data_IF_375559356373
#
_entry.id   IF_375559356373
#
_cell.length_a   1.000
_cell.length_b   1.000
_cell.length_c   1.000
_cell.angle_alpha   90.00
_cell.angle_beta   90.00
_cell.angle_gamma   90.00
#
_symmetry.space_group_name_H-M   'P 1'
#
loop_
_entity.id
_entity.type
_entity.pdbx_description
1 polymer ?
#
# COMPACT_ATOMS: atom_id res chain seq x y z
N UNK A 1 -21.57 -25.95 16.78
CA UNK A 1 -21.61 -24.81 15.95
C UNK A 1 -20.84 -23.82 16.59
N UNK A 2 -19.85 -23.37 16.17
CA UNK A 2 -19.34 -22.07 16.65
C UNK A 2 -19.77 -20.90 16.36
N UNK A 3 -20.19 -20.51 17.20
CA UNK A 3 -21.05 -18.88 16.75
C UNK A 3 -20.18 -18.21 16.27
N UNK A 4 -20.70 -17.36 15.36
CA UNK A 4 -19.93 -16.28 14.53
C UNK A 4 -20.12 -15.02 15.14
N UNK A 5 -19.27 -14.48 15.71
CA UNK A 5 -19.46 -13.25 16.81
C UNK A 5 -19.68 -12.29 15.14
N UNK A 6 -20.82 -11.37 15.68
CA UNK A 6 -21.21 -9.77 14.67
C UNK A 6 -19.94 -9.23 14.40
N UNK A 7 -19.66 -8.89 13.43
CA UNK A 7 -18.23 -8.01 13.22
C UNK A 7 -18.70 -7.19 11.62
N UNK A 8 -17.92 -6.13 11.81
CA UNK A 8 -18.53 -5.11 10.86
C UNK A 8 -17.19 -4.55 9.94
N UNK A 9 -16.34 -3.96 9.26
CA UNK A 9 -15.26 -3.52 8.66
C UNK A 9 -15.63 -2.93 7.10
N UNK A 10 -14.39 -2.77 6.88
CA UNK A 10 -14.23 -1.27 5.86
C UNK A 10 -13.27 -2.45 4.64
N UNK A 11 -13.65 -2.14 3.45
CA UNK A 11 -12.79 -2.81 1.84
C UNK A 11 -11.84 -1.54 1.60
N UNK A 12 -10.87 -1.87 1.90
CA UNK A 12 -9.80 -0.36 1.44
C UNK A 12 -8.34 -1.12 1.02
N UNK A 13 -8.21 -1.18 -0.69
CA UNK A 13 -6.81 -1.60 -0.77
C UNK A 13 -5.24 -0.39 -0.37
N UNK A 14 -4.50 -1.17 0.04
CA UNK A 14 -2.89 -0.26 0.78
C UNK A 14 -2.70 0.52 -0.28
N UNK A 15 -2.98 0.36 -1.59
CA UNK A 15 -2.53 1.72 -2.74
C UNK A 15 -3.61 2.70 -2.58
N UNK A 16 -4.37 2.86 -1.95
CA UNK A 16 -5.16 3.92 -1.79
C UNK A 16 -5.69 4.71 -0.91
N UNK A 17 -4.41 4.50 0.06
CA UNK A 17 -4.47 5.07 1.59
C UNK A 17 -3.24 6.04 1.03
N UNK A 18 -3.70 7.14 1.75
CA UNK A 18 -2.30 8.45 1.22
C UNK A 18 -1.09 8.26 1.22
N UNK A 19 -0.30 9.25 0.96
CA UNK A 19 1.09 8.73 0.71
C UNK A 19 2.00 9.96 0.03
N UNK A 20 3.16 10.57 0.34
CA UNK A 20 3.85 11.25 -0.57
C UNK A 20 4.57 10.99 -2.06
N UNK A 21 4.61 9.34 -1.89
CA UNK A 21 4.96 8.34 -2.72
C UNK A 21 4.38 7.93 -4.03
N UNK A 22 3.31 8.80 -4.42
CA UNK A 22 2.55 8.31 -5.59
C UNK A 22 1.35 7.13 -5.69
N UNK A 23 1.59 6.40 -4.38
CA UNK A 23 0.97 4.99 -4.09
C UNK A 23 0.94 4.79 -2.60
N UNK A 24 -0.12 4.50 -2.09
CA UNK A 24 -0.33 3.80 -1.09
C UNK A 24 0.76 2.74 -0.38
N UNK A 25 1.10 2.67 0.62
CA UNK A 25 2.39 2.15 1.32
C UNK A 25 1.54 1.30 2.79
N UNK A 26 2.27 0.16 2.77
CA UNK A 26 2.55 -0.46 3.97
C UNK A 26 3.23 0.12 4.71
N UNK A 27 3.14 1.61 5.31
CA UNK A 27 4.00 2.47 6.29
C UNK A 27 3.32 3.23 7.12
N UNK A 28 3.55 4.54 8.07
CA UNK A 28 2.53 4.87 8.98
C UNK A 28 0.98 4.94 8.41
N UNK A 29 1.04 5.35 7.41
CA UNK A 29 -0.50 5.76 7.26
C UNK A 29 -1.56 4.21 7.01
N UNK A 30 -0.74 3.25 6.91
CA UNK A 30 -1.06 1.89 7.50
C UNK A 30 -1.86 1.72 9.04
N UNK A 31 -1.01 2.12 9.63
CA UNK A 31 -0.97 2.20 10.76
C UNK A 31 -1.67 3.45 11.41
N UNK A 32 -2.20 4.42 11.11
CA UNK A 32 -3.20 5.46 11.42
C UNK A 32 -4.51 4.81 10.90
N UNK A 33 -4.75 3.99 9.50
CA UNK A 33 -5.69 3.24 8.86
C UNK A 33 -6.72 2.37 10.23
N UNK A 34 -5.99 1.63 10.70
CA UNK A 34 -6.07 0.81 11.62
C UNK A 34 -6.38 1.53 12.92
N UNK A 35 -5.65 2.70 13.30
CA UNK A 35 -6.29 3.49 14.40
C UNK A 35 -7.51 4.08 13.90
N UNK A 36 -7.57 4.44 12.83
CA UNK A 36 -9.40 4.59 12.48
C UNK A 36 -10.42 3.51 12.66
N UNK A 37 -9.47 2.49 12.27
CA UNK A 37 -10.56 1.23 12.25
C UNK A 37 -11.34 0.75 13.41
N UNK A 38 -10.26 1.21 14.81
CA UNK A 38 -10.39 0.55 16.16
C UNK A 38 -10.97 1.75 16.71
N UNK A 39 -10.92 3.40 16.10
CA UNK A 39 -11.93 4.45 17.10
C UNK A 39 -13.60 3.95 16.28
N UNK A 40 -13.28 3.61 14.99
CA UNK A 40 -14.67 3.56 14.23
C UNK A 40 -15.41 2.08 14.62
N UNK A 41 -14.86 1.47 16.01
CA UNK A 41 -15.45 -0.21 16.29
C UNK A 41 -15.25 -0.77 15.01
N UNK A 42 -14.85 -1.10 13.74
CA UNK A 42 -14.43 -1.83 12.94
C UNK A 42 -13.62 -3.17 13.59
N UNK A 43 -13.73 -4.19 13.05
CA UNK A 43 -13.00 -5.22 13.47
C UNK A 43 -12.38 -6.24 12.36
N UNK A 44 -12.41 -5.78 11.05
CA UNK A 44 -12.14 -6.03 9.61
C UNK A 44 -12.01 -5.32 9.08
N UNK A 45 -10.58 -5.70 8.17
CA UNK A 45 -10.23 -4.95 6.97
C UNK A 45 -9.95 -6.11 6.10
N UNK A 46 -10.83 -5.41 5.19
CA UNK A 46 -10.72 -6.21 3.60
C UNK A 46 -10.05 -5.91 2.59
N UNK A 47 -9.03 -6.16 1.76
CA UNK A 47 -8.43 -5.62 0.79
C UNK A 47 -8.46 -6.88 -0.59
N UNK A 48 -7.81 -6.07 -1.37
CA UNK A 48 -7.84 -7.03 -2.77
C UNK A 48 -6.74 -8.00 -2.73
N UNK A 49 -5.94 -8.67 -3.55
CA UNK A 49 -4.86 -9.39 -3.71
C UNK A 49 -3.69 -8.38 -3.41
N UNK A 50 -2.43 -9.10 -2.55
CA UNK A 50 -1.35 -8.02 -2.53
C UNK A 50 -0.18 -8.60 -2.99
N UNK A 51 -0.67 -9.36 -3.94
CA UNK A 51 0.51 -9.68 -5.23
C UNK A 51 0.77 -8.64 -6.56
N UNK A 52 2.31 -9.13 -6.85
CA UNK A 52 2.23 -8.00 -8.28
C UNK A 52 1.89 -7.93 -9.07
N UNK A 53 1.26 -7.01 -9.59
CA UNK A 53 -0.09 -6.34 -10.80
C UNK A 53 0.95 -7.06 -11.98
N UNK A 54 0.11 -7.44 -12.85
CA UNK A 54 0.15 -7.39 -13.99
C UNK A 54 -0.50 -6.55 -14.97
N UNK A 55 -1.12 -6.74 -16.27
CA UNK A 55 -1.57 -6.35 -17.52
C UNK A 55 -2.93 -5.20 -16.35
N UNK A 56 -2.85 -4.05 -16.94
CA UNK A 56 -3.76 -3.51 -16.59
C UNK A 56 -3.55 -2.05 -15.07
N UNK A 57 -2.41 -3.15 -14.04
CA UNK A 57 -2.31 -2.97 -12.91
C UNK A 57 -3.21 -3.83 -11.80
N UNK A 58 -3.65 -4.48 -12.75
CA UNK A 58 -4.98 -5.84 -12.01
C UNK A 58 -4.41 -6.84 -10.79
N UNK A 59 -4.48 -6.29 -9.27
CA UNK A 59 -4.40 -7.03 -8.01
C UNK A 59 -4.91 -8.72 -8.64
N UNK A 60 -5.50 -8.62 -9.58
CA UNK A 60 -6.26 -10.27 -9.69
C UNK A 60 -5.76 -10.83 -11.33
N UNK A 61 -4.82 -10.10 -11.98
CA UNK A 61 -3.44 -10.41 -12.62
C UNK A 61 -2.12 -10.77 -12.16
N UNK A 62 -2.36 -11.61 -11.57
CA UNK A 62 -0.75 -11.49 -10.35
C UNK A 62 0.32 -12.17 -11.36
N UNK A 63 1.62 -11.92 -11.71
CA UNK A 63 2.94 -12.32 -12.31
C UNK A 63 3.55 -13.69 -10.82
N UNK A 64 2.58 -14.07 -9.37
CA UNK A 64 3.24 -14.52 -8.61
C UNK A 64 1.78 -14.50 -7.20
N UNK A 65 1.33 -15.74 -7.31
CA UNK A 65 0.72 -16.25 -5.88
C UNK A 65 0.94 -16.34 -4.60
N UNK A 66 2.02 -16.15 -4.42
CA UNK A 66 3.02 -15.75 -3.20
C UNK A 66 3.87 -14.66 -2.85
N UNK A 67 4.20 -14.04 -4.10
CA UNK A 67 4.81 -13.23 -3.74
C UNK A 67 4.13 -11.59 -2.78
N UNK A 68 4.66 -10.54 -2.64
CA UNK A 68 3.96 -9.35 -2.35
C UNK A 68 4.70 -8.31 -3.13
N UNK A 69 3.27 -7.37 -3.29
CA UNK A 69 3.79 -6.33 -4.47
C UNK A 69 4.95 -5.25 -3.87
N UNK A 70 6.15 -5.01 -4.39
CA UNK A 70 6.81 -4.07 -3.65
C UNK A 70 6.57 -3.20 -3.99
N UNK A 71 5.54 -2.10 -4.95
CA UNK A 71 4.92 -0.79 -4.57
C UNK A 71 4.71 -0.64 -3.48
N UNK A 72 4.26 -1.59 -2.79
CA UNK A 72 3.39 -0.98 -1.27
C UNK A 72 5.05 -1.12 -0.44
N UNK A 73 5.94 -1.12 -0.64
CA UNK A 73 7.06 -0.81 0.26
C UNK A 73 7.19 0.65 0.95
N UNK A 74 7.43 0.94 1.63
CA UNK A 74 7.82 1.93 2.66
C UNK A 74 8.99 2.46 2.30
N UNK A 75 9.32 3.66 1.34
CA UNK A 75 10.83 4.13 0.57
C UNK A 75 11.67 4.63 2.08
N UNK A 76 10.67 5.02 3.34
CA UNK A 76 11.05 6.32 4.13
C UNK A 76 11.64 5.55 5.48
N UNK A 77 10.86 3.93 5.36
CA UNK A 77 11.62 3.16 6.13
C UNK A 77 13.17 2.33 5.90
N UNK A 78 12.99 2.20 4.29
CA UNK A 78 14.22 1.70 3.78
C UNK A 78 14.85 3.07 4.41
N UNK A 79 15.28 4.22 3.90
CA UNK A 79 15.87 4.77 4.64
C UNK A 79 16.63 4.99 6.09
N UNK A 80 15.63 4.75 7.19
CA UNK A 80 15.37 4.46 8.58
C UNK A 80 16.51 3.23 8.50
N UNK A 81 16.61 2.28 8.04
CA UNK A 81 16.89 0.80 7.92
C UNK A 81 18.66 1.50 7.44
N UNK A 82 18.54 2.28 6.54
CA UNK A 82 19.76 2.06 5.94
C UNK A 82 20.41 1.70 4.26
N UNK A 83 19.33 1.33 4.01
CA UNK A 83 19.21 0.96 2.56
C UNK A 83 18.79 1.72 1.65
N UNK A 84 18.38 2.92 1.80
CA UNK A 84 18.61 4.32 0.54
C UNK A 84 19.16 5.21 1.45
N UNK A 85 19.06 6.41 0.92
CA UNK A 85 19.74 7.78 1.48
C UNK A 85 18.58 8.59 1.10
N UNK A 86 18.33 9.83 2.03
CA UNK A 86 17.35 10.56 1.87
C UNK A 86 17.51 11.41 0.46
N UNK A 87 18.91 11.39 -0.35
CA UNK A 87 18.91 11.87 -1.80
C UNK A 87 17.99 10.82 -2.16
N UNK A 88 17.87 9.79 -2.54
CA UNK A 88 17.24 8.67 -3.18
C UNK A 88 15.60 8.91 -3.39
N UNK A 89 15.09 9.43 -2.22
CA UNK A 89 13.41 10.18 -2.21
C UNK A 89 13.46 11.64 -2.30
N UNK A 90 14.58 12.38 -2.14
CA UNK A 90 14.09 13.66 -2.65
C UNK A 90 14.44 13.71 -4.19
N UNK A 91 14.90 12.67 -4.48
CA UNK A 91 14.40 12.55 -6.66
C UNK A 91 13.43 12.14 -6.61
N UNK A 92 12.51 11.81 -5.74
CA UNK A 92 11.10 11.60 -6.42
C UNK A 92 10.13 12.65 -7.57
N UNK A 93 9.57 12.10 -8.48
CA UNK A 93 9.51 12.98 -9.32
C UNK A 93 7.74 13.54 -8.63
N UNK A 94 6.65 14.70 -8.91
CA UNK A 94 5.30 15.63 -8.46
C UNK A 94 4.46 13.80 -8.56
N UNK A 95 4.14 13.49 -7.79
CA UNK A 95 2.77 12.49 -8.10
C UNK A 95 1.75 13.22 -7.83
N UNK A 96 0.31 12.77 -8.72
CA UNK A 96 -0.73 12.99 -8.23
C UNK A 96 -1.60 12.52 -7.00
N UNK A 97 -2.45 13.32 -6.39
CA UNK A 97 -2.82 13.65 -5.14
C UNK A 97 -3.92 12.28 -5.15
N UNK A 98 -4.51 12.32 -5.97
CA UNK A 98 -5.92 12.01 -6.24
C UNK A 98 -6.19 10.79 -6.89
N UNK A 99 -4.86 10.12 -7.80
CA UNK A 99 -5.01 8.58 -8.02
C UNK A 99 -3.89 8.25 -8.25
N UNK A 100 -3.68 6.88 -8.72
CA UNK A 100 -2.24 6.17 -8.35
C UNK A 100 -1.84 6.44 -9.99
N UNK A 101 -0.68 7.20 -10.17
CA UNK A 101 -0.19 7.20 -11.39
C UNK A 101 1.36 6.10 -11.43
N UNK A 102 0.73 4.65 -12.10
CA UNK A 102 1.59 3.42 -11.45
C UNK A 102 2.53 3.14 -12.37
N UNK A 103 2.97 3.81 -13.91
CA UNK A 103 3.61 3.81 -14.48
C UNK A 103 5.23 4.65 -13.93
N UNK A 104 4.66 6.31 -13.22
CA UNK A 104 5.36 6.95 -12.83
C UNK A 104 6.10 6.17 -11.58
N UNK A 105 4.99 5.53 -10.66
CA UNK A 105 5.45 4.96 -9.69
C UNK A 105 6.47 3.49 -9.39
N UNK A 106 6.30 2.84 -10.86
CA UNK A 106 6.91 1.96 -11.12
C UNK A 106 8.53 2.43 -11.37
N UNK A 107 8.55 3.54 -12.54
CA UNK A 107 9.62 3.93 -12.92
C UNK A 107 10.81 4.21 -12.12
N UNK A 108 9.95 4.78 -10.95
CA UNK A 108 10.81 5.13 -9.60
C UNK A 108 11.05 4.16 -8.29
N UNK A 109 10.21 3.53 -8.11
CA UNK A 109 10.42 2.35 -6.85
C UNK A 109 11.15 1.38 -7.58
N UNK A 110 11.27 0.51 -8.83
CA UNK A 110 11.26 -0.55 -9.77
C UNK A 110 12.83 -0.05 -10.25
N UNK A 111 14.02 0.87 -10.25
CA UNK A 111 14.81 0.82 -10.93
C UNK A 111 15.44 -0.54 -12.13
#
# INVERSE_FOLDING_TARGET
MTQLKRSSGLLLHPTSLPGPFGIGEISIEAYKWIDFLVEARQSVWQILPLGPTGYGNSPYQTTSVFAGNPLLIDPARLVSEGYLSQSDLDHAPAFSGQEVEFDKVIDWKIP
#
